data_IF_406050577732
#
_entry.id   IF_406050577732
#
_cell.length_a   1.000
_cell.length_b   1.000
_cell.length_c   1.000
_cell.angle_alpha   90.00
_cell.angle_beta   90.00
_cell.angle_gamma   90.00
#
_symmetry.space_group_name_H-M   'P 1'
#
loop_
_entity.id
_entity.type
_entity.pdbx_description
1 polymer ?
#
# COMPACT_ATOMS: atom_id res chain seq x y z
N UNK A 1 -0.47 -12.42 -24.82
CA UNK A 1 -0.09 -11.20 -25.27
C UNK A 1 1.35 -11.17 -25.22
N UNK A 2 2.16 -11.11 -24.20
CA UNK A 2 3.73 -11.79 -24.38
C UNK A 2 4.08 -12.26 -25.93
N UNK A 3 3.93 -13.11 -25.99
CA UNK A 3 4.28 -13.99 -27.26
C UNK A 3 4.00 -13.10 -28.23
N UNK A 4 2.53 -12.45 -28.61
CA UNK A 4 1.91 -11.81 -29.43
C UNK A 4 3.12 -10.62 -30.00
N UNK A 5 3.83 -10.22 -28.81
CA UNK A 5 4.64 -8.85 -29.11
C UNK A 5 6.15 -9.60 -29.15
N UNK A 6 6.63 -10.91 -29.07
CA UNK A 6 7.63 -11.76 -29.21
C UNK A 6 7.67 -11.86 -31.02
N UNK A 7 6.15 -12.47 -31.26
CA UNK A 7 5.77 -12.34 -32.48
C UNK A 7 5.95 -11.69 -33.51
N UNK A 8 5.43 -10.40 -33.46
CA UNK A 8 5.62 -8.96 -33.87
C UNK A 8 6.16 -8.37 -34.05
N UNK A 9 7.42 -8.40 -33.00
CA UNK A 9 9.04 -8.01 -33.14
C UNK A 9 9.79 -8.71 -33.66
N UNK A 10 9.54 -10.33 -33.92
CA UNK A 10 10.28 -11.01 -35.04
C UNK A 10 9.58 -11.25 -36.38
N UNK A 11 8.65 -10.42 -36.50
CA UNK A 11 8.13 -10.25 -37.61
C UNK A 11 8.80 -8.64 -38.64
N UNK A 12 9.60 -7.95 -37.60
CA UNK A 12 9.94 -6.87 -38.03
C UNK A 12 8.84 -5.39 -38.46
N UNK A 13 7.65 -6.04 -37.55
CA UNK A 13 6.41 -5.00 -37.39
C UNK A 13 6.07 -4.22 -36.88
N UNK A 14 7.53 -3.80 -35.69
CA UNK A 14 7.15 -2.89 -34.71
C UNK A 14 8.54 -2.33 -35.22
N UNK A 15 8.27 -0.77 -34.64
CA UNK A 15 9.54 -0.09 -34.45
C UNK A 15 10.69 -0.22 -33.44
N UNK A 16 11.97 -0.09 -33.71
CA UNK A 16 13.13 0.09 -32.69
C UNK A 16 12.77 0.49 -31.28
N UNK A 17 11.60 1.57 -30.98
CA UNK A 17 11.47 2.54 -29.94
C UNK A 17 10.05 2.29 -29.74
N UNK A 18 9.62 1.15 -30.14
CA UNK A 18 8.10 1.03 -29.91
C UNK A 18 7.58 0.42 -28.46
N UNK A 19 6.97 0.69 -27.39
CA UNK A 19 7.15 -0.07 -26.46
C UNK A 19 6.41 -1.36 -26.06
N UNK A 20 6.06 -2.00 -27.19
CA UNK A 20 5.91 -3.11 -27.76
C UNK A 20 7.02 -4.20 -27.90
N UNK A 21 8.22 -3.45 -28.32
CA UNK A 21 9.49 -4.17 -29.02
C UNK A 21 10.28 -5.32 -27.77
N UNK A 22 10.34 -6.56 -27.91
CA UNK A 22 10.98 -7.23 -26.71
C UNK A 22 12.33 -6.83 -27.20
N UNK A 23 12.96 -6.81 -28.17
CA UNK A 23 14.57 -6.33 -28.37
C UNK A 23 15.61 -5.35 -27.95
N UNK A 24 13.93 -4.27 -27.40
CA UNK A 24 15.14 -2.87 -26.73
C UNK A 24 15.29 -3.24 -25.35
N UNK A 25 14.80 -4.23 -24.67
CA UNK A 25 15.48 -4.49 -23.39
C UNK A 25 16.29 -6.01 -23.17
N UNK A 26 16.76 -7.01 -24.20
CA UNK A 26 17.90 -8.10 -24.79
C UNK A 26 18.50 -8.00 -23.93
N UNK A 27 19.35 -6.59 -24.27
CA UNK A 27 20.55 -6.51 -23.41
C UNK A 27 20.93 -6.51 -22.00
N UNK A 28 19.54 -6.27 -21.27
CA UNK A 28 19.72 -6.17 -20.13
C UNK A 28 19.76 -7.37 -18.94
N UNK A 29 19.02 -8.56 -20.11
CA UNK A 29 19.32 -10.40 -19.72
C UNK A 29 20.32 -10.80 -19.78
N UNK A 30 20.96 -10.26 -20.91
CA UNK A 30 22.17 -10.63 -21.64
C UNK A 30 23.66 -10.24 -20.33
N UNK A 31 23.40 -8.91 -20.18
CA UNK A 31 24.38 -8.43 -19.41
C UNK A 31 24.27 -8.56 -18.01
N UNK A 32 23.11 -9.04 -17.30
CA UNK A 32 23.01 -9.43 -16.28
C UNK A 32 23.54 -10.54 -15.47
N UNK A 33 23.99 -10.55 -14.34
CA UNK A 33 24.68 -11.62 -13.55
C UNK A 33 23.31 -12.79 -13.18
N UNK A 34 23.79 -14.07 -12.98
CA UNK A 34 22.63 -15.14 -12.44
C UNK A 34 22.68 -14.91 -10.69
N UNK A 35 23.80 -13.95 -10.41
CA UNK A 35 23.32 -14.20 -8.75
C UNK A 35 23.83 -12.69 -8.74
N UNK A 36 23.72 -12.16 -7.82
CA UNK A 36 23.97 -10.96 -7.27
C UNK A 36 22.89 -10.62 -5.63
N UNK A 37 23.92 -10.20 -4.64
CA UNK A 37 22.98 -9.95 -3.50
C UNK A 37 22.93 -8.33 -3.00
N UNK A 38 22.28 -7.59 -3.01
CA UNK A 38 21.69 -6.83 -2.85
C UNK A 38 23.08 -6.57 -1.50
N UNK A 39 23.64 -5.78 -1.02
CA UNK A 39 24.44 -4.74 0.15
C UNK A 39 23.76 -3.29 0.40
N UNK A 40 23.70 -2.98 2.00
CA UNK A 40 23.39 -2.06 2.08
C UNK A 40 24.59 -0.89 1.79
N UNK A 41 23.43 0.20 1.20
CA UNK A 41 24.54 1.75 0.67
C UNK A 41 24.95 1.32 -0.81
N UNK A 42 23.93 0.27 -1.04
CA UNK A 42 24.97 0.56 -2.94
C UNK A 42 24.84 1.24 -3.48
N UNK A 43 23.84 2.67 -3.03
CA UNK A 43 23.32 4.16 -3.75
C UNK A 43 24.16 4.91 -2.98
N UNK A 44 24.80 4.59 -2.15
CA UNK A 44 25.56 6.05 -1.39
C UNK A 44 24.88 6.18 -0.06
N UNK A 45 26.10 7.30 0.45
CA UNK A 45 25.60 7.51 1.87
C UNK A 45 23.97 8.60 1.81
N UNK A 46 23.56 7.83 2.57
CA UNK A 46 21.87 8.90 2.83
C UNK A 46 22.64 10.01 3.15
N UNK A 47 21.12 10.66 1.94
CA UNK A 47 21.41 12.04 1.76
C UNK A 47 20.36 13.14 2.47
N UNK A 48 20.17 13.18 3.71
CA UNK A 48 18.73 13.78 4.45
C UNK A 48 18.52 15.07 4.04
N UNK A 49 17.59 15.55 2.64
CA UNK A 49 17.37 16.51 2.72
C UNK A 49 15.80 16.91 3.13
N UNK A 50 15.29 18.34 3.52
CA UNK A 50 14.39 18.56 3.98
C UNK A 50 13.16 18.38 3.21
N UNK A 51 13.45 19.04 1.81
CA UNK A 51 12.14 19.27 1.13
C UNK A 51 11.53 17.52 0.33
N UNK A 52 12.85 16.58 0.54
CA UNK A 52 12.17 15.13 0.08
C UNK A 52 11.87 14.51 1.29
N UNK A 53 12.47 14.86 2.56
CA UNK A 53 11.31 14.23 4.08
C UNK A 53 9.87 14.86 4.04
N UNK A 54 9.68 16.25 3.45
CA UNK A 54 8.73 16.34 3.62
C UNK A 54 7.39 15.97 2.16
N UNK A 55 8.33 16.15 1.43
CA UNK A 55 7.43 15.64 -0.21
C UNK A 55 7.08 14.13 0.63
N UNK A 56 7.60 13.26 1.04
CA UNK A 56 7.17 11.81 1.16
C UNK A 56 6.74 11.25 2.69
N UNK A 57 6.48 12.80 3.30
CA UNK A 57 5.34 12.36 4.20
C UNK A 57 4.23 11.89 4.17
N UNK A 58 3.40 12.48 3.34
CA UNK A 58 2.13 12.00 2.41
C UNK A 58 1.76 10.68 2.40
N UNK A 59 2.68 9.91 1.80
CA UNK A 59 2.98 8.70 1.13
C UNK A 59 3.05 7.53 2.33
N UNK A 60 3.49 8.51 3.47
CA UNK A 60 4.14 7.64 4.70
C UNK A 60 2.60 7.36 5.32
N UNK A 61 2.12 8.66 5.80
CA UNK A 61 0.51 8.36 6.32
C UNK A 61 -0.39 7.72 5.43
N UNK A 62 -0.28 7.90 4.17
CA UNK A 62 -1.53 7.01 3.67
C UNK A 62 -1.50 5.79 3.81
N UNK A 63 0.31 5.30 3.53
CA UNK A 63 0.30 3.69 3.55
C UNK A 63 -0.14 3.50 5.37
N UNK A 64 0.52 4.04 6.49
CA UNK A 64 -0.08 3.81 7.82
C UNK A 64 -1.52 3.11 8.04
N UNK A 65 -2.61 4.29 7.25
CA UNK A 65 -4.15 4.05 6.85
C UNK A 65 -4.74 2.78 6.48
N UNK A 66 -3.87 2.98 5.19
CA UNK A 66 -3.94 1.61 4.16
C UNK A 66 -3.78 0.38 5.31
N UNK A 67 -2.09 0.12 5.97
CA UNK A 67 -2.20 -0.83 6.58
C UNK A 67 -3.29 -0.88 7.91
N UNK A 68 -3.38 0.18 8.53
CA UNK A 68 -4.56 -0.12 9.56
C UNK A 68 -6.10 -0.72 9.24
N UNK A 69 -6.34 -0.35 7.82
CA UNK A 69 -7.76 -0.77 6.88
C UNK A 69 -7.09 -2.10 6.70
N UNK A 70 -6.46 -2.75 6.37
CA UNK A 70 -5.65 -4.37 6.12
C UNK A 70 -5.95 -4.90 7.25
N UNK A 71 -5.02 -4.52 8.68
CA UNK A 71 -5.13 -4.91 9.53
C UNK A 71 -7.22 -6.24 10.20
N UNK A 72 -7.78 -4.35 9.48
CA UNK A 72 -9.27 -5.20 10.38
C UNK A 72 -9.59 -6.01 9.04
N UNK A 73 -9.70 -5.75 7.81
CA UNK A 73 -10.21 -6.60 7.05
C UNK A 73 -9.20 -8.01 7.13
N UNK A 74 -7.97 -7.76 7.21
CA UNK A 74 -7.21 -9.40 7.35
C UNK A 74 -8.15 -10.34 8.46
N UNK A 75 -8.68 -9.38 9.93
CA UNK A 75 -9.21 -9.87 11.16
C UNK A 75 -10.45 -10.79 10.72
N UNK A 76 -11.42 -9.60 10.19
CA UNK A 76 -12.76 -10.24 9.69
C UNK A 76 -12.24 -11.84 8.93
N UNK A 77 -11.85 -11.38 7.76
CA UNK A 77 -11.45 -12.64 6.69
C UNK A 77 -11.39 -13.79 7.81
N UNK A 78 -10.44 -13.67 8.45
CA UNK A 78 -9.87 -14.82 9.49
C UNK A 78 -11.30 -15.31 10.12
N UNK A 79 -12.52 -14.45 10.42
CA UNK A 79 -13.46 -14.83 11.59
C UNK A 79 -12.55 -14.52 12.57
N UNK A 80 -11.71 -13.74 13.11
CA UNK A 80 -11.09 -13.46 14.79
C UNK A 80 -12.11 -11.71 15.03
N UNK A 81 -11.52 -12.12 16.16
CA UNK A 81 -11.79 -10.99 16.94
C UNK A 81 -11.44 -9.70 16.22
N UNK A 82 -11.93 -8.41 16.34
CA UNK A 82 -11.29 -7.40 16.09
C UNK A 82 -9.74 -6.85 16.95
N UNK A 83 -9.40 -6.42 15.84
CA UNK A 83 -7.44 -6.31 16.17
C UNK A 83 -7.22 -5.25 17.42
N UNK A 84 -6.75 -5.98 18.52
CA UNK A 84 -6.48 -4.74 20.01
C UNK A 84 -5.44 -3.59 19.10
N UNK A 85 -5.92 -2.18 19.86
CA UNK A 85 -5.07 -1.30 19.59
C UNK A 85 -3.65 -1.68 19.53
N UNK A 86 -3.28 -2.29 20.68
CA UNK A 86 -1.65 -2.74 21.22
C UNK A 86 -1.23 -3.83 19.95
N UNK A 87 -2.20 -4.65 19.39
CA UNK A 87 -1.42 -5.19 18.03
C UNK A 87 -1.40 -4.42 16.62
N UNK A 88 -1.93 -3.64 16.79
CA UNK A 88 -1.70 -2.59 15.44
C UNK A 88 -1.17 -1.56 15.65
N UNK A 89 -0.59 -1.21 17.15
CA UNK A 89 0.59 -0.11 17.23
C UNK A 89 1.64 -0.87 16.57
N UNK A 90 2.17 -2.13 17.21
CA UNK A 90 3.15 -2.96 16.78
C UNK A 90 3.52 -3.25 15.31
N UNK A 91 2.50 -3.32 15.14
CA UNK A 91 2.21 -3.82 13.36
C UNK A 91 2.68 -2.77 12.66
N UNK A 92 2.29 -1.62 13.18
CA UNK A 92 2.55 -0.35 12.18
C UNK A 92 4.18 0.13 12.71
N UNK A 93 4.83 -0.12 14.23
CA UNK A 93 5.69 0.17 14.79
C UNK A 93 6.60 -1.43 13.48
N UNK A 94 6.63 -2.46 13.42
CA UNK A 94 7.82 -3.58 12.50
C UNK A 94 7.31 -2.60 11.03
N UNK A 95 6.78 -2.56 10.37
CA UNK A 95 6.82 -1.43 9.39
C UNK A 95 7.31 -0.51 8.95
N UNK A 96 7.25 0.06 10.15
CA UNK A 96 8.63 1.58 10.07
C UNK A 96 9.81 0.92 10.34
N UNK A 97 9.90 -0.01 11.15
CA UNK A 97 11.30 -0.18 11.08
C UNK A 97 11.76 -1.20 9.97
N UNK A 98 10.76 -2.01 8.62
CA UNK A 98 11.31 -2.35 7.91
C UNK A 98 11.26 -1.40 6.93
N UNK A 99 10.45 -0.16 6.60
CA UNK A 99 10.90 0.81 6.19
C UNK A 99 12.06 1.47 6.12
N UNK A 100 12.87 1.45 7.33
CA UNK A 100 14.13 2.15 7.36
C UNK A 100 15.11 0.84 6.71
N UNK A 101 14.88 -0.19 7.15
CA UNK A 101 15.82 -1.28 6.55
C UNK A 101 15.64 -1.54 4.92
N UNK A 102 14.43 -1.19 4.37
CA UNK A 102 14.47 -0.82 3.09
C UNK A 102 15.14 -0.02 2.44
N UNK A 103 15.24 1.37 2.99
CA UNK A 103 16.13 2.60 2.31
C UNK A 103 17.49 2.24 2.65
N UNK A 104 18.00 1.73 3.42
CA UNK A 104 19.19 1.13 3.77
C UNK A 104 19.56 0.16 2.65
N UNK A 105 19.33 -0.35 2.50
CA UNK A 105 19.07 -1.55 1.05
C UNK A 105 18.55 -1.00 -0.06
N UNK A 106 18.51 0.28 -0.29
CA UNK A 106 18.29 1.26 -1.43
C UNK A 106 17.02 1.02 -1.78
N UNK A 107 15.73 0.49 -1.38
CA UNK A 107 14.36 0.36 -1.90
C UNK A 107 13.94 2.12 -1.70
N UNK A 108 13.45 2.04 -3.27
CA UNK A 108 13.07 3.44 -3.14
C UNK A 108 11.44 3.63 -3.08
N UNK A 109 11.35 2.93 -2.46
CA UNK A 109 9.64 3.09 -1.76
C UNK A 109 9.45 2.36 -0.21
N UNK A 110 8.45 3.03 -0.01
CA UNK A 110 8.41 2.44 1.94
C UNK A 110 8.19 0.94 1.74
N UNK A 111 7.87 0.68 2.66
CA UNK A 111 7.30 -0.77 3.16
C UNK A 111 5.62 -0.58 3.55
N UNK A 112 4.80 -1.45 3.40
CA UNK A 112 3.68 -1.40 3.82
C UNK A 112 2.50 -2.85 3.55
N UNK A 113 1.94 -2.84 4.09
CA UNK A 113 1.06 -4.26 4.20
C UNK A 113 0.50 -4.46 2.74
N UNK A 114 0.64 -5.21 2.36
CA UNK A 114 -0.15 -5.73 0.79
C UNK A 114 -1.33 -6.14 0.83
N UNK A 115 -2.38 -4.87 -0.02
CA UNK A 115 -3.82 -5.07 0.08
C UNK A 115 -4.29 -6.48 -0.52
N UNK A 116 -3.28 -7.07 -1.93
CA UNK A 116 -3.51 -8.03 -2.53
C UNK A 116 -3.39 -9.29 -1.61
N UNK A 117 -2.51 -9.33 -0.96
CA UNK A 117 -2.19 -10.24 0.07
C UNK A 117 -3.64 -10.73 0.71
N UNK A 118 -3.91 -9.69 1.36
CA UNK A 118 -5.37 -9.86 2.22
C UNK A 118 -6.61 -10.26 1.53
N UNK A 119 -6.75 -9.81 0.19
CA UNK A 119 -7.56 -10.67 -0.53
C UNK A 119 -7.23 -11.49 -1.15
N UNK A 120 -6.47 -12.18 -1.23
CA UNK A 120 -5.79 -13.78 -1.30
C UNK A 120 -6.63 -14.59 -0.27
N UNK A 121 -6.00 -14.37 0.52
CA UNK A 121 -6.43 -14.81 2.19
C UNK A 121 -8.55 -15.05 1.83
N UNK A 122 -8.58 -14.02 1.45
CA UNK A 122 -10.33 -13.88 1.06
C UNK A 122 -10.85 -15.07 0.15
N UNK A 123 -10.26 -15.14 -0.76
CA UNK A 123 -10.14 -16.21 -1.56
C UNK A 123 -9.77 -17.62 -1.39
N UNK A 124 -8.70 -18.09 -0.97
CA UNK A 124 -7.84 -18.77 -0.49
C UNK A 124 -8.46 -19.74 0.46
N UNK A 125 -9.03 -19.08 1.43
CA UNK A 125 -9.57 -19.47 3.15
C UNK A 125 -8.51 -19.50 3.87
N UNK A 126 -7.37 -19.60 3.60
CA UNK A 126 -6.07 -20.08 4.09
C UNK A 126 -5.26 -18.28 4.65
N UNK A 127 -5.79 -18.86 6.12
CA UNK A 127 -4.77 -17.59 7.14
C UNK A 127 -4.12 -17.93 7.80
N UNK A 128 -3.13 -18.97 7.64
CA UNK A 128 -2.16 -19.65 8.55
C UNK A 128 -0.82 -18.84 8.41
N UNK A 129 0.05 -18.46 9.44
CA UNK A 129 1.13 -17.41 9.44
C UNK A 129 1.93 -18.08 8.76
N UNK A 130 2.33 -19.48 8.91
CA UNK A 130 3.18 -20.33 8.14
C UNK A 130 2.98 -20.19 6.74
N UNK A 131 1.78 -20.21 6.33
CA UNK A 131 2.01 -19.65 4.96
C UNK A 131 2.93 -18.80 4.21
N UNK A 132 3.25 -17.23 5.02
CA UNK A 132 3.24 -16.01 5.01
C UNK A 132 4.74 -16.29 5.12
N UNK A 133 5.67 -17.17 6.10
CA UNK A 133 6.59 -17.46 6.92
C UNK A 133 7.19 -18.31 5.53
N UNK A 134 6.83 -18.90 4.87
CA UNK A 134 7.46 -19.90 3.89
C UNK A 134 7.65 -19.04 2.72
N UNK A 135 6.78 -18.21 2.12
CA UNK A 135 6.55 -17.72 1.22
C UNK A 135 7.62 -16.49 1.40
N UNK A 136 7.86 -16.03 2.28
CA UNK A 136 8.92 -14.47 2.73
C UNK A 136 10.71 -15.51 2.92
N UNK A 137 10.58 -16.69 3.02
CA UNK A 137 11.59 -17.52 3.12
C UNK A 137 12.48 -17.52 1.42
N UNK A 138 11.07 -18.03 0.68
CA UNK A 138 10.99 -17.95 -0.78
C UNK A 138 11.33 -16.76 -1.41
N UNK A 139 10.63 -15.70 -0.97
CA UNK A 139 11.01 -14.54 -1.95
C UNK A 139 12.34 -14.15 -1.40
N UNK A 140 13.60 -14.30 0.42
CA UNK A 140 14.54 -14.14 0.28
C UNK A 140 15.52 -15.11 -0.63
N UNK A 141 15.44 -15.89 -0.65
CA UNK A 141 16.04 -17.45 -1.45
C UNK A 141 15.69 -16.82 -3.22
N UNK A 142 14.80 -16.65 -3.68
CA UNK A 142 14.25 -15.92 -4.84
C UNK A 142 15.22 -15.00 -5.41
N UNK A 143 15.28 -13.85 -4.40
CA UNK A 143 15.95 -12.48 -4.68
C UNK A 143 17.25 -12.30 -5.13
N UNK A 144 18.32 -13.02 -4.72
CA UNK A 144 19.51 -12.55 -5.21
C UNK A 144 19.39 -13.23 -6.75
N UNK A 145 18.73 -14.05 -6.92
CA UNK A 145 18.66 -14.57 -8.38
C UNK A 145 18.22 -14.06 -9.32
N UNK A 146 19.47 -12.61 -9.84
CA UNK A 146 19.09 -11.51 -10.58
C UNK A 146 18.72 -11.52 -11.99
N UNK A 147 18.69 -13.06 -12.96
CA UNK A 147 18.74 -13.22 -13.97
C UNK A 147 17.09 -13.54 -14.30
N UNK A 148 16.53 -14.41 -13.02
CA UNK A 148 15.17 -14.02 -13.23
C UNK A 148 14.65 -12.87 -13.05
N UNK A 149 14.89 -11.53 -12.41
CA UNK A 149 14.34 -10.51 -12.60
C UNK A 149 14.52 -9.77 -13.55
N UNK A 150 15.78 -10.01 -14.37
CA UNK A 150 16.10 -9.43 -16.21
C UNK A 150 15.40 -10.00 -16.88
N UNK A 151 14.93 -11.16 -16.94
CA UNK A 151 13.59 -11.99 -17.69
C UNK A 151 12.81 -11.03 -17.36
N UNK A 152 12.28 -10.80 -15.97
CA UNK A 152 10.72 -9.96 -15.29
C UNK A 152 11.16 -8.44 -15.89
N UNK A 153 12.51 -8.05 -16.05
CA UNK A 153 12.27 -6.20 -16.78
C UNK A 153 12.53 -6.49 -18.21
N UNK A 154 12.90 -7.93 -18.70
CA UNK A 154 12.52 -7.78 -20.40
C UNK A 154 11.22 -7.73 -20.82
N UNK A 155 9.67 -7.95 -19.84
CA UNK A 155 8.66 -7.93 -20.07
C UNK A 155 8.11 -6.79 -21.07
N UNK A 156 7.99 -6.40 -22.27
CA UNK A 156 7.14 -5.26 -22.90
C UNK A 156 6.05 -4.29 -22.00
N UNK A 157 6.10 -2.94 -22.17
CA UNK A 157 5.47 -1.90 -21.91
C UNK A 157 3.79 -2.47 -21.38
N UNK A 158 2.73 -2.46 -23.10
CA UNK A 158 1.63 -3.31 -23.28
C UNK A 158 1.77 -4.42 -21.71
N UNK A 159 2.18 -5.39 -21.51
CA UNK A 159 2.28 -6.48 -20.88
C UNK A 159 2.20 -5.78 -19.27
N UNK A 160 2.95 -4.77 -18.92
CA UNK A 160 3.22 -4.60 -17.30
C UNK A 160 2.53 -3.38 -17.53
N UNK A 161 1.78 -3.02 -18.63
CA UNK A 161 0.30 -1.99 -18.29
C UNK A 161 -0.87 -2.84 -17.93
N UNK A 162 -0.56 -4.44 -18.53
CA UNK A 162 -2.27 -4.91 -17.98
C UNK A 162 -1.64 -5.82 -17.02
N UNK A 163 -0.77 -5.97 -16.43
CA UNK A 163 -0.09 -6.58 -14.88
C UNK A 163 -1.13 -5.22 -14.20
N UNK A 164 -0.32 -4.11 -14.38
CA UNK A 164 -0.93 -3.06 -13.21
C UNK A 164 -2.18 -2.69 -13.57
N UNK A 165 -3.21 -2.26 -14.77
CA UNK A 165 -4.24 -2.47 -14.41
C UNK A 165 -5.52 -3.44 -13.64
N UNK A 166 -4.78 -4.66 -13.99
CA UNK A 166 -5.38 -5.94 -12.96
C UNK A 166 -4.97 -5.54 -11.40
N UNK A 167 -3.53 -5.09 -11.29
CA UNK A 167 -3.37 -4.69 -9.56
C UNK A 167 -3.99 -3.27 -8.94
N UNK A 168 -4.52 -2.82 -10.14
CA UNK A 168 -5.40 -1.26 -9.60
C UNK A 168 -6.62 -1.30 -9.42
N UNK A 169 -7.36 -2.84 -10.00
CA UNK A 169 -9.01 -2.85 -10.07
C UNK A 169 -9.06 -3.76 -8.22
N UNK A 170 -8.11 -4.59 -8.54
CA UNK A 170 -8.03 -5.74 -6.90
C UNK A 170 -7.39 -4.71 -5.73
N UNK A 171 -6.50 -3.66 -5.99
CA UNK A 171 -7.04 -2.45 -4.92
C UNK A 171 -8.33 -2.02 -4.60
N UNK A 172 -8.82 -1.47 -5.81
CA UNK A 172 -10.11 -0.91 -6.00
C UNK A 172 -11.24 -1.71 -4.91
N UNK A 173 -11.67 -3.10 -5.79
CA UNK A 173 -12.35 -4.13 -4.93
C UNK A 173 -11.89 -4.35 -3.65
N UNK A 174 -10.58 -4.02 -2.84
CA UNK A 174 -10.70 -4.34 -2.05
C UNK A 174 -11.41 -3.03 -0.52
N UNK A 175 -10.79 -2.00 -1.82
CA UNK A 175 -11.40 -0.57 -1.16
C UNK A 175 -12.78 -0.47 -0.81
N UNK A 176 -13.27 -0.88 -1.85
CA UNK A 176 -14.92 -0.87 -2.01
C UNK A 176 -15.81 -1.86 -1.06
N UNK A 177 -14.93 -3.14 -0.66
CA UNK A 177 -14.83 -4.22 0.19
C UNK A 177 -15.17 -3.39 1.68
N UNK A 178 -14.55 -2.93 2.00
CA UNK A 178 -14.30 -1.89 3.41
C UNK A 178 -15.87 -0.57 3.12
N UNK A 179 -16.46 -0.67 2.19
CA UNK A 179 -17.32 0.02 2.41
C UNK A 179 -18.92 -0.48 3.29
N UNK A 180 -18.91 -1.96 2.96
CA UNK A 180 -19.51 -2.67 4.04
C UNK A 180 -19.47 -2.32 5.39
N UNK A 181 -18.44 -1.66 6.09
CA UNK A 181 -18.49 -1.62 7.11
C UNK A 181 -18.94 -0.39 8.02
N UNK A 182 -19.64 0.60 6.90
CA UNK A 182 -20.10 1.44 6.85
C UNK A 182 -21.92 1.81 6.80
N UNK A 183 -22.37 1.97 7.37
CA UNK A 183 -23.84 2.61 7.45
C UNK A 183 -24.29 3.53 5.90
N UNK A 184 -24.31 3.03 4.91
CA UNK A 184 -24.59 3.62 3.52
C UNK A 184 -26.26 4.08 3.30
N UNK A 185 -26.92 3.92 4.19
CA UNK A 185 -28.33 3.91 4.41
C UNK A 185 -28.28 5.46 4.75
N UNK A 186 -27.30 5.94 5.41
CA UNK A 186 -26.93 7.33 6.09
C UNK A 186 -26.62 8.26 5.06
N UNK A 187 -27.47 9.46 4.59
CA UNK A 187 -27.09 10.66 3.21
C UNK A 187 -25.75 11.13 4.00
N UNK A 188 -25.81 11.40 5.25
CA UNK A 188 -24.42 11.81 5.95
C UNK A 188 -23.22 11.07 4.82
N UNK A 189 -22.90 9.95 5.43
CA UNK A 189 -22.11 8.81 5.11
C UNK A 189 -22.07 8.90 3.56
N UNK A 190 -22.92 8.88 2.91
CA UNK A 190 -22.90 8.66 1.71
C UNK A 190 -22.50 10.11 0.66
N UNK A 191 -22.92 11.21 1.54
CA UNK A 191 -22.11 12.78 0.90
C UNK A 191 -20.50 12.33 1.49
N UNK A 192 -20.32 12.16 2.45
CA UNK A 192 -19.09 12.07 3.00
C UNK A 192 -18.18 11.46 1.75
N UNK A 193 -18.32 10.30 1.62
CA UNK A 193 -17.53 9.38 0.97
C UNK A 193 -17.79 9.91 -0.73
N UNK A 194 -18.53 10.51 -0.86
CA UNK A 194 -19.05 10.76 -2.56
C UNK A 194 -18.27 12.17 -2.41
N UNK A 195 -18.05 12.94 -1.64
CA UNK A 195 -17.34 14.33 -1.98
C UNK A 195 -15.52 13.58 -1.63
N UNK A 196 -15.23 13.10 -0.83
CA UNK A 196 -13.96 12.46 -0.69
C UNK A 196 -13.72 11.94 -2.03
N UNK A 197 -14.33 10.87 -2.65
CA UNK A 197 -14.10 10.45 -3.71
C UNK A 197 -13.68 11.33 -4.91
N UNK A 198 -14.85 12.37 -5.31
CA UNK A 198 -14.70 13.05 -6.37
C UNK A 198 -13.85 14.01 -6.24
N UNK A 199 -13.27 14.78 -5.11
CA UNK A 199 -12.05 15.63 -5.02
C UNK A 199 -10.66 14.79 -5.28
N UNK A 200 -10.77 13.69 -4.12
CA UNK A 200 -9.25 13.33 -4.05
C UNK A 200 -9.67 12.14 -5.83
N UNK A 201 -9.81 12.62 -6.85
CA UNK A 201 -9.91 12.44 -8.27
C UNK A 201 -9.49 13.14 -9.42
N UNK A 202 -10.57 14.53 -8.95
CA UNK A 202 -10.41 16.01 -9.78
C UNK A 202 -9.57 17.07 -9.32
N UNK A 203 -9.13 17.00 -8.55
CA UNK A 203 -8.42 18.01 -7.74
C UNK A 203 -6.72 17.69 -8.20
N UNK A 204 -6.42 16.62 -8.27
CA UNK A 204 -4.93 16.57 -8.82
C UNK A 204 -4.55 16.32 -10.20
N UNK A 205 -5.79 16.04 -10.97
CA UNK A 205 -5.84 16.27 -11.97
C UNK A 205 -5.73 17.67 -12.73
N UNK A 206 -6.62 18.88 -12.32
CA UNK A 206 -6.54 19.96 -11.75
C UNK A 206 -5.30 20.26 -11.42
N UNK A 207 -4.85 20.64 -10.73
CA UNK A 207 -3.24 21.02 -10.46
C UNK A 207 -2.40 20.34 -11.33
N UNK A 208 -2.13 19.37 -11.76
CA UNK A 208 -1.76 18.36 -12.88
C UNK A 208 -1.82 19.77 -14.49
N UNK A 209 -2.90 19.82 -14.76
CA UNK A 209 -3.11 20.35 -15.73
C UNK A 209 -2.61 21.22 -15.63
N UNK A 210 -3.00 22.92 -14.62
CA UNK A 210 -2.56 23.99 -14.27
C UNK A 210 -1.37 24.24 -14.47
N UNK A 211 -0.81 23.67 -13.88
CA UNK A 211 0.94 23.27 -13.30
C UNK A 211 1.90 23.54 -14.76
N UNK A 212 1.14 22.58 -15.54
CA UNK A 212 1.91 22.31 -16.86
C UNK A 212 2.15 24.01 -17.58
N UNK A 213 0.95 24.57 -17.43
CA UNK A 213 0.37 25.88 -18.17
C UNK A 213 0.56 26.92 -17.83
N UNK A 214 0.78 27.45 -15.95
CA UNK A 214 1.25 28.65 -15.18
C UNK A 214 2.27 28.18 -13.67
N UNK A 215 2.89 28.84 -13.58
CA UNK A 215 3.42 28.61 -12.30
C UNK A 215 2.42 29.16 -11.20
N UNK A 216 1.44 28.15 -10.95
CA UNK A 216 0.07 28.73 -9.78
C UNK A 216 0.76 29.19 -8.30
N UNK A 217 2.13 27.80 -8.18
CA UNK A 217 2.56 28.44 -6.99
C UNK A 217 3.43 29.26 -7.14
N UNK A 218 3.48 30.25 -7.17
CA UNK A 218 4.76 31.32 -6.68
C UNK A 218 5.50 31.33 -5.48
N UNK A 219 5.43 30.91 -4.48
CA UNK A 219 6.09 31.51 -3.42
C UNK A 219 7.18 31.68 -3.54
N UNK A 220 7.87 32.80 -2.95
CA UNK A 220 9.03 33.16 -2.83
C UNK A 220 10.35 32.17 -2.84
N UNK A 221 9.62 31.04 -2.32
CA UNK A 221 10.50 29.80 -1.69
C UNK A 221 9.90 28.93 -2.57
N UNK A 222 11.32 28.25 -3.46
CA UNK A 222 10.81 27.14 -4.25
C UNK A 222 10.68 25.64 -3.63
N UNK A 223 11.53 25.25 -2.29
CA UNK A 223 11.28 24.42 -1.33
C UNK A 223 9.47 24.26 -1.24
N UNK A 224 8.68 25.02 -0.86
CA UNK A 224 7.44 25.43 -0.25
C UNK A 224 6.57 25.27 -1.75
N UNK A 225 7.07 25.44 -2.67
CA UNK A 225 6.49 25.26 -4.27
C UNK A 225 6.69 23.68 -4.13
N UNK A 226 7.48 23.52 -4.07
CA UNK A 226 7.61 22.03 -4.54
C UNK A 226 7.07 20.84 -3.63
N UNK A 227 6.59 21.20 -2.22
CA UNK A 227 5.73 20.57 -1.08
C UNK A 227 4.66 20.48 -1.26
N UNK A 228 3.71 21.57 -1.45
CA UNK A 228 2.84 21.67 -1.83
C UNK A 228 2.12 21.26 -3.26
N UNK A 229 3.22 21.24 -4.11
CA UNK A 229 3.03 20.21 -5.53
C UNK A 229 2.80 19.22 -5.13
N UNK A 230 3.49 18.40 -4.16
CA UNK A 230 3.30 17.16 -4.23
C UNK A 230 1.99 16.59 -3.07
N UNK A 231 1.72 17.27 -2.70
CA UNK A 231 0.67 17.48 -1.42
C UNK A 231 -0.82 17.38 -2.26
N UNK A 232 -0.54 18.42 -3.30
CA UNK A 232 -1.67 18.78 -4.38
C UNK A 232 -1.92 18.06 -5.10
N UNK A 233 -1.00 16.90 -5.70
CA UNK A 233 -0.84 16.28 -6.72
C UNK A 233 -0.96 14.55 -6.06
N UNK A 234 -1.36 14.58 -4.87
CA UNK A 234 -1.54 13.60 -4.21
C UNK A 234 -2.99 13.24 -3.91
N UNK A 235 -3.93 12.58 -4.74
CA UNK A 235 -5.39 12.23 -5.00
C UNK A 235 -6.02 11.01 -3.44
N UNK A 236 -4.91 10.57 -2.74
CA UNK A 236 -5.12 9.84 -1.67
C UNK A 236 -5.02 10.53 -0.56
N UNK A 237 -4.35 11.77 -0.41
CA UNK A 237 -4.35 12.60 0.36
C UNK A 237 -5.34 13.69 0.64
N UNK A 238 -5.74 13.89 -0.76
CA UNK A 238 -6.56 15.08 -0.74
C UNK A 238 -7.89 14.21 -0.80
N UNK A 239 -8.29 13.23 -1.04
CA UNK A 239 -9.64 12.22 -0.83
C UNK A 239 -9.35 12.28 0.72
N UNK A 240 -8.54 11.72 1.20
CA UNK A 240 -8.36 11.37 2.87
C UNK A 240 -8.84 12.28 3.92
N UNK A 241 -7.98 12.82 3.12
CA UNK A 241 -8.30 14.91 4.18
C UNK A 241 -9.81 15.24 4.44
N UNK A 242 -10.14 15.51 2.82
CA UNK A 242 -11.71 15.84 2.94
C UNK A 242 -12.49 15.03 3.38
N UNK A 243 -12.60 13.72 3.15
CA UNK A 243 -13.38 12.86 4.44
C UNK A 243 -13.23 12.99 5.74
N UNK A 244 -12.14 13.17 6.23
CA UNK A 244 -11.68 13.27 7.23
C UNK A 244 -12.53 14.34 8.31
N UNK A 245 -12.03 15.67 7.43
CA UNK A 245 -12.28 17.13 7.73
C UNK A 245 -14.54 17.00 7.98
N UNK A 246 -14.86 16.39 7.02
CA UNK A 246 -16.56 16.45 6.34
C UNK A 246 -17.11 15.72 8.02
N UNK A 247 -16.13 14.08 7.72
CA UNK A 247 -17.07 13.05 9.14
C UNK A 247 -16.54 14.12 10.35
N UNK A 248 -15.75 15.09 10.35
CA UNK A 248 -15.53 15.43 11.93
C UNK A 248 -16.37 16.78 12.14
N UNK A 249 -16.94 17.52 11.06
CA UNK A 249 -17.65 18.66 11.09
C UNK A 249 -19.04 18.25 11.18
N UNK A 250 -19.41 17.40 9.79
CA UNK A 250 -20.94 16.78 10.35
C UNK A 250 -21.27 16.06 10.96
N UNK A 251 -22.72 16.91 11.78
CA UNK A 251 -22.88 15.70 12.95
C UNK A 251 -23.77 14.59 12.89
N UNK A 252 -23.64 13.56 13.22
CA UNK A 252 -24.35 12.63 13.47
C UNK A 252 -25.92 12.54 13.41
N UNK A 253 -26.33 11.65 12.89
CA UNK A 253 -27.70 11.79 12.73
C UNK A 253 -28.44 11.12 13.77
N UNK A 254 -29.07 11.13 14.67
CA UNK A 254 -29.51 10.58 16.06
C UNK A 254 -30.01 9.09 15.42
N UNK A 255 -30.58 9.16 14.29
CA UNK A 255 -30.79 7.41 13.89
C UNK A 255 -29.40 6.54 13.99
N UNK A 256 -28.36 7.26 13.73
CA UNK A 256 -27.45 6.27 13.69
C UNK A 256 -26.51 6.04 14.98
N UNK A 257 -26.69 7.01 15.78
CA UNK A 257 -26.13 6.44 17.39
C UNK A 257 -26.89 5.21 17.77
N UNK A 258 -28.24 5.43 17.48
CA UNK A 258 -28.95 3.88 18.10
C UNK A 258 -28.62 2.44 16.93
N UNK A 259 -28.49 2.68 15.68
CA UNK A 259 -27.88 1.68 14.89
C UNK A 259 -26.24 1.58 15.20
N UNK A 260 -25.65 2.49 15.79
CA UNK A 260 -24.26 2.19 16.00
C UNK A 260 -24.43 1.44 17.35
N UNK A 261 -24.61 1.39 18.56
CA UNK A 261 -25.21 1.15 19.63
C UNK A 261 -25.47 -0.42 19.84
N UNK A 262 -26.84 -0.73 18.85
CA UNK A 262 -27.35 -1.75 17.89
C UNK A 262 -26.40 -2.94 17.72
N UNK A 263 -25.72 -2.20 16.26
CA UNK A 263 -24.20 -3.10 15.77
C UNK A 263 -23.28 -3.54 17.07
N UNK A 264 -22.97 -1.94 18.27
CA UNK A 264 -21.99 -3.29 19.19
C UNK A 264 -22.47 -3.90 20.21
N UNK A 265 -23.65 -3.81 20.32
CA UNK A 265 -24.26 -4.64 21.22
C UNK A 265 -24.49 -6.39 20.73
N UNK A 266 -24.54 -5.99 19.19
CA UNK A 266 -24.76 -7.31 18.67
C UNK A 266 -23.06 -7.91 18.47
N UNK A 267 -22.53 -7.54 18.19
CA UNK A 267 -21.13 -7.80 18.16
C UNK A 267 -20.70 -7.57 19.69
N UNK A 268 -20.65 -7.15 20.65
CA UNK A 268 -20.58 -7.49 22.16
C UNK A 268 -21.01 -8.88 22.59
N UNK A 269 -22.02 -9.28 22.49
CA UNK A 269 -23.11 -10.50 22.22
C UNK A 269 -22.26 -11.65 21.64
N UNK A 270 -21.52 -11.48 20.55
CA UNK A 270 -21.15 -12.66 19.79
C UNK A 270 -19.63 -12.29 20.58
N UNK A 271 -19.20 -11.62 20.91
CA UNK A 271 -17.63 -11.78 22.05
C UNK A 271 -17.43 -12.64 22.77
N UNK A 272 -18.78 -12.29 23.84
CA UNK A 272 -18.07 -13.04 25.32
C UNK A 272 -18.62 -14.56 25.09
N UNK A 273 -19.66 -15.19 24.20
CA UNK A 273 -18.78 -16.89 23.80
C UNK A 273 -17.78 -17.32 23.11
N UNK A 274 -16.90 -16.42 22.34
CA UNK A 274 -15.71 -16.91 21.89
C UNK A 274 -14.35 -16.39 22.42
N UNK A 275 -14.70 -16.11 23.69
CA UNK A 275 -13.49 -15.50 24.40
C UNK A 275 -12.09 -16.73 25.04
N UNK A 276 -12.39 -17.55 24.98
CA UNK A 276 -11.67 -18.63 25.66
C UNK A 276 -10.37 -19.12 24.67
N UNK A 277 -10.65 -19.18 23.22
CA UNK A 277 -9.24 -19.58 22.52
C UNK A 277 -8.62 -18.42 21.19
N UNK A 278 -8.93 -17.44 20.95
CA UNK A 278 -8.81 -15.83 20.06
C UNK A 278 -7.91 -15.36 20.93
N UNK A 279 -7.50 -15.29 21.92
CA UNK A 279 -6.66 -14.42 22.80
C UNK A 279 -5.24 -14.91 22.49
N UNK A 280 -4.99 -16.12 22.46
CA UNK A 280 -4.01 -16.92 22.28
C UNK A 280 -3.40 -16.36 20.96
N UNK A 281 -3.89 -16.24 20.16
CA UNK A 281 -3.19 -15.44 18.30
C UNK A 281 -2.87 -14.43 18.91
N UNK A 282 -3.57 -13.17 19.72
CA UNK A 282 -2.45 -12.25 19.70
C UNK A 282 -1.34 -11.92 20.87
N UNK A 283 -0.97 -12.83 21.98
CA UNK A 283 -0.42 -13.21 22.45
C UNK A 283 0.68 -13.55 21.87
N UNK A 284 0.99 -14.40 21.19
CA UNK A 284 1.62 -14.94 19.90
C UNK A 284 2.68 -13.57 19.71
N UNK A 285 1.64 -12.79 18.74
CA UNK A 285 2.39 -11.43 18.58
C UNK A 285 2.98 -10.69 19.55
N UNK A 286 2.96 -10.97 20.48
CA UNK A 286 3.64 -10.25 22.17
C UNK A 286 4.76 -10.94 22.30
N UNK A 287 5.13 -12.22 22.18
CA UNK A 287 6.69 -12.66 22.05
C UNK A 287 7.33 -12.28 20.97
N UNK A 288 6.92 -12.42 20.31
CA UNK A 288 7.40 -11.83 19.21
C UNK A 288 8.62 -10.54 18.74
N UNK A 289 6.87 -9.61 19.24
CA UNK A 289 7.48 -8.00 18.80
C UNK A 289 8.65 -7.74 20.41
N UNK A 290 8.22 -8.57 21.81
CA UNK A 290 9.53 -8.47 22.78
C UNK A 290 10.55 -8.89 22.09
N UNK A 291 10.53 -10.14 21.39
CA UNK A 291 11.94 -10.85 21.14
C UNK A 291 12.79 -9.35 19.65
N UNK A 292 12.31 -8.72 18.97
CA UNK A 292 12.30 -7.64 18.09
C UNK A 292 12.99 -6.49 18.96
N UNK A 293 11.86 -6.23 19.76
CA UNK A 293 12.59 -5.48 20.65
C UNK A 293 13.77 -5.41 21.61
N UNK A 294 13.82 -6.52 22.25
CA UNK A 294 15.01 -7.58 22.89
C UNK A 294 16.02 -7.58 21.61
N UNK A 295 16.11 -7.72 20.55
CA UNK A 295 17.16 -7.45 19.44
C UNK A 295 17.36 -6.47 19.05
N UNK A 296 16.38 -5.00 19.35
CA UNK A 296 17.02 -3.74 18.58
C UNK A 296 17.20 -2.97 20.20
N UNK A 297 16.91 -3.48 21.03
CA UNK A 297 17.67 -2.53 22.50
C UNK A 297 19.32 -3.33 22.64
N UNK A 298 19.95 -3.92 21.90
CA UNK A 298 21.40 -4.69 21.72
C UNK A 298 21.74 -3.59 20.63
N UNK A 299 21.42 -3.05 19.68
CA UNK A 299 22.10 -2.65 18.87
C UNK A 299 21.52 -0.71 19.40
N UNK A 300 20.92 -0.37 20.59
CA UNK A 300 20.83 0.59 20.58
C UNK A 300 21.90 1.02 22.06
#
# INVERSE_FOLDING_TARGET
>A
MWIACVYMTSNNNLLPTDPANTDSKSGVFHNSQIFRLPYPFQWGWPKFSLTSIMAMLPALFISIVESVGNFYTCAKIANLKTPPANVVNRGIGVQGISSILAGFLGIGSGVGVSSENVGNIGITQVCSRNVIVYAACLMILISPFTKLIALLVTLPDPVLGAVTSILLVLITAVALSNLQFINLNSIRNMYILGMSMFFGLTLPKYFLSVSVNNSLINTKYEMMNNIISVYLSSGMLIGGLIGFVLDNTIPDDEDQKLNGDAYQAADNKVKKSIDNENDQIYSISDRLYEKINYLLTFFV
#
